data_IF_147457876021
#
_entry.id   IF_147457876021
#
_cell.length_a   1.000
_cell.length_b   1.000
_cell.length_c   1.000
_cell.angle_alpha   90.00
_cell.angle_beta   90.00
_cell.angle_gamma   90.00
#
_symmetry.space_group_name_H-M   'P 1'
#
loop_
_entity.id
_entity.type
_entity.pdbx_description
1 polymer ?
#
# COMPACT_ATOMS: atom_id res chain seq x y z
N UNK A 1 -9.65 -10.50 -68.02
CA UNK A 1 -9.08 -10.29 -67.45
C UNK A 1 -7.76 -11.13 -66.62
N UNK A 2 -6.92 -12.03 -66.66
CA UNK A 2 -6.23 -13.21 -66.05
C UNK A 2 -5.73 -12.60 -64.94
N UNK A 3 -5.96 -13.00 -63.65
CA UNK A 3 -5.61 -13.14 -62.50
C UNK A 3 -3.89 -14.53 -62.24
N UNK A 4 -3.14 -14.03 -62.15
CA UNK A 4 -1.85 -15.18 -61.99
C UNK A 4 -1.58 -14.80 -60.35
N UNK A 5 -1.89 -16.40 -60.56
CA UNK A 5 -1.83 -17.12 -58.55
C UNK A 5 -0.23 -17.01 -58.31
N UNK A 6 -0.42 -15.79 -57.05
CA UNK A 6 1.35 -16.03 -56.68
C UNK A 6 1.63 -17.33 -55.49
N UNK A 7 2.30 -17.66 -56.08
CA UNK A 7 2.85 -19.39 -54.55
C UNK A 7 3.77 -18.82 -54.00
N UNK A 8 3.24 -18.58 -52.80
CA UNK A 8 4.43 -18.21 -51.90
C UNK A 8 5.03 -19.88 -51.55
N UNK A 9 6.19 -19.86 -51.43
CA UNK A 9 7.16 -20.98 -51.67
C UNK A 9 7.70 -20.94 -50.51
N UNK A 10 7.02 -21.68 -49.00
CA UNK A 10 7.94 -21.56 -47.63
C UNK A 10 8.98 -22.63 -47.80
N UNK A 11 9.93 -22.40 -47.85
CA UNK A 11 11.28 -22.60 -47.59
C UNK A 11 11.03 -23.58 -46.36
N UNK A 12 11.50 -24.91 -46.57
CA UNK A 12 11.61 -25.42 -45.54
C UNK A 12 12.50 -26.19 -45.11
N UNK A 13 13.65 -24.83 -44.25
CA UNK A 13 14.16 -24.73 -43.40
C UNK A 13 14.39 -25.44 -41.89
N UNK A 14 14.44 -26.37 -41.83
CA UNK A 14 14.69 -27.37 -40.48
C UNK A 14 15.61 -26.76 -39.70
N UNK A 15 15.62 -26.36 -38.06
CA UNK A 15 16.70 -26.10 -37.20
C UNK A 15 17.57 -27.37 -37.06
N UNK A 16 18.51 -26.97 -36.41
CA UNK A 16 19.39 -28.54 -36.31
C UNK A 16 18.79 -28.71 -34.90
N UNK A 17 19.55 -30.15 -34.60
CA UNK A 17 18.87 -30.41 -33.11
C UNK A 17 20.21 -29.86 -32.10
N UNK A 18 20.94 -28.99 -32.81
CA UNK A 18 22.25 -28.81 -32.00
C UNK A 18 22.14 -27.03 -31.68
N UNK A 19 21.24 -26.33 -32.74
CA UNK A 19 21.01 -25.03 -32.64
C UNK A 19 19.83 -25.05 -31.50
N UNK A 20 18.47 -26.41 -31.30
CA UNK A 20 17.90 -26.09 -30.15
C UNK A 20 18.63 -26.14 -28.77
N UNK A 21 19.27 -27.19 -28.41
CA UNK A 21 19.94 -27.88 -27.45
C UNK A 21 20.61 -26.53 -26.44
N UNK A 22 21.31 -25.52 -27.65
CA UNK A 22 21.91 -24.53 -27.43
C UNK A 22 20.93 -22.88 -26.48
N UNK A 23 19.99 -23.25 -27.67
CA UNK A 23 18.51 -22.36 -27.01
C UNK A 23 18.22 -22.70 -25.80
N UNK A 24 17.68 -24.25 -25.30
CA UNK A 24 17.39 -24.18 -24.21
C UNK A 24 18.10 -23.89 -22.67
N UNK A 25 19.67 -24.58 -23.31
CA UNK A 25 20.40 -24.47 -22.20
C UNK A 25 21.36 -22.56 -22.14
N UNK A 26 20.73 -21.66 -22.49
CA UNK A 26 21.11 -20.36 -22.52
C UNK A 26 19.90 -19.82 -22.16
N UNK A 27 18.46 -20.37 -22.68
CA UNK A 27 17.63 -19.99 -21.62
C UNK A 27 18.00 -20.54 -20.38
N UNK A 28 18.01 -21.82 -20.10
CA UNK A 28 17.96 -22.28 -18.75
C UNK A 28 18.81 -21.31 -17.87
N UNK A 29 20.34 -21.12 -18.42
CA UNK A 29 21.26 -20.35 -17.34
C UNK A 29 20.57 -18.77 -17.04
N UNK A 30 19.76 -18.21 -17.95
CA UNK A 30 19.34 -16.74 -18.00
C UNK A 30 17.96 -16.82 -16.76
N UNK A 31 16.77 -18.08 -16.50
CA UNK A 31 16.34 -18.05 -16.03
C UNK A 31 16.68 -18.39 -14.29
N UNK A 32 17.49 -18.92 -14.22
CA UNK A 32 18.15 -18.93 -12.64
C UNK A 32 19.05 -17.95 -12.14
N UNK A 33 19.87 -16.97 -13.36
CA UNK A 33 20.29 -15.61 -12.90
C UNK A 33 18.95 -14.86 -12.84
N UNK A 34 17.94 -14.59 -13.65
CA UNK A 34 17.10 -13.84 -13.36
C UNK A 34 16.14 -14.42 -11.92
N UNK A 35 15.80 -15.11 -11.35
CA UNK A 35 15.10 -15.83 -10.01
C UNK A 35 15.94 -15.56 -8.78
N UNK A 36 17.12 -15.37 -9.06
CA UNK A 36 18.45 -14.97 -7.90
C UNK A 36 18.04 -13.50 -7.61
N UNK A 37 18.43 -12.46 -8.77
CA UNK A 37 17.91 -11.34 -8.93
C UNK A 37 16.76 -10.83 -8.45
N UNK A 38 15.55 -11.13 -8.44
CA UNK A 38 14.82 -10.68 -8.32
C UNK A 38 13.68 -11.42 -6.68
N UNK A 39 13.84 -11.05 -5.58
CA UNK A 39 13.20 -11.44 -4.69
C UNK A 39 11.84 -11.15 -5.04
N UNK A 40 11.25 -12.00 -5.01
CA UNK A 40 9.29 -11.75 -5.69
C UNK A 40 8.59 -11.58 -4.37
N UNK A 41 9.21 -12.16 -3.13
CA UNK A 41 8.52 -11.73 -2.02
C UNK A 41 8.77 -10.44 -1.41
N UNK A 42 9.87 -9.66 -1.61
CA UNK A 42 10.19 -8.21 -1.35
C UNK A 42 9.89 -7.56 -1.84
N UNK A 43 9.36 -7.26 -3.67
CA UNK A 43 8.77 -6.58 -4.15
C UNK A 43 7.16 -6.60 -3.79
N UNK A 44 6.99 -7.96 -3.74
CA UNK A 44 5.41 -8.18 -3.30
C UNK A 44 5.16 -7.62 -2.17
N UNK A 45 5.87 -7.17 -0.70
CA UNK A 45 5.44 -7.04 0.53
C UNK A 45 5.42 -5.36 0.02
N UNK A 46 6.37 -4.49 -0.65
CA UNK A 46 6.29 -3.31 -0.77
C UNK A 46 4.87 -3.03 -1.98
N UNK A 47 4.98 -3.80 -2.36
CA UNK A 47 3.37 -3.24 -3.18
C UNK A 47 2.09 -3.29 -2.20
N UNK A 48 2.41 -4.09 -1.06
CA UNK A 48 0.91 -4.09 0.00
C UNK A 48 1.40 -3.09 1.25
N UNK A 49 2.61 -2.25 1.03
CA UNK A 49 2.85 -1.42 2.19
C UNK A 49 2.71 -0.17 0.87
N UNK A 50 2.76 0.42 0.00
CA UNK A 50 1.96 0.53 -1.02
C UNK A 50 0.80 1.42 -0.77
N UNK A 51 0.11 0.06 -1.02
CA UNK A 51 -1.74 0.49 -0.89
C UNK A 51 -1.99 0.73 0.49
N UNK A 52 -1.10 0.24 1.59
CA UNK A 52 -1.49 0.99 3.36
C UNK A 52 -0.65 1.84 3.29
N UNK A 53 0.08 3.10 2.15
CA UNK A 53 0.50 4.24 2.50
C UNK A 53 -0.80 5.32 1.88
N UNK A 54 -1.52 4.68 0.47
CA UNK A 54 -2.08 4.89 0.16
C UNK A 54 -3.89 5.33 0.69
N UNK A 55 -4.14 4.00 1.19
CA UNK A 55 -4.93 3.81 2.64
C UNK A 55 -4.55 5.08 3.80
N UNK A 56 -3.82 4.99 4.34
CA UNK A 56 -3.53 6.18 5.32
C UNK A 56 -3.86 7.58 5.10
N UNK A 57 -3.26 7.72 3.70
CA UNK A 57 -3.42 9.38 3.04
C UNK A 57 -5.02 9.61 2.73
N UNK A 58 -6.05 8.06 2.37
CA UNK A 58 -7.51 8.73 2.77
C UNK A 58 -7.80 9.10 3.22
N UNK A 59 -7.74 8.12 4.53
CA UNK A 59 -8.23 9.12 6.18
C UNK A 59 -7.51 10.05 6.49
N UNK A 60 -6.19 10.28 5.80
CA UNK A 60 -5.89 11.81 6.44
C UNK A 60 -6.56 12.96 5.76
N UNK A 61 -6.93 12.92 4.50
CA UNK A 61 -7.65 13.69 3.65
C UNK A 61 -8.73 12.78 4.40
N UNK A 62 -9.80 12.76 5.00
CA UNK A 62 -10.98 12.52 5.25
C UNK A 62 -10.85 13.18 6.73
N UNK A 63 -9.94 12.94 7.57
CA UNK A 63 -10.10 14.11 8.68
C UNK A 63 -9.40 15.15 8.40
N UNK A 64 -8.96 15.74 7.62
CA UNK A 64 -8.97 16.88 6.97
C UNK A 64 -10.01 17.79 7.05
N UNK A 65 -10.78 17.11 5.60
CA UNK A 65 -11.92 17.58 5.63
C UNK A 65 -13.41 17.35 6.97
N UNK A 66 -12.83 16.12 7.53
CA UNK A 66 -13.98 16.40 9.21
C UNK A 66 -13.70 17.70 10.06
N UNK A 67 -12.21 18.17 10.02
CA UNK A 67 -12.06 19.22 10.77
C UNK A 67 -12.31 20.64 10.19
N UNK A 68 -12.62 20.71 8.92
CA UNK A 68 -12.88 21.73 8.04
C UNK A 68 -14.09 22.30 8.40
N UNK A 69 -15.20 21.00 8.60
CA UNK A 69 -16.31 21.06 8.90
C UNK A 69 -16.68 20.99 10.28
N UNK A 70 -15.85 20.88 10.99
CA UNK A 70 -15.97 20.55 12.66
C UNK A 70 -15.15 21.79 13.15
N UNK A 71 -14.66 23.15 12.96
CA UNK A 71 -14.54 23.66 13.64
C UNK A 71 -12.87 23.85 14.21
N UNK A 72 -12.28 22.98 13.08
CA UNK A 72 -10.41 22.42 13.27
C UNK A 72 -10.28 21.81 14.00
N UNK A 73 -11.23 21.15 14.30
CA UNK A 73 -11.26 19.75 15.57
C UNK A 73 -11.61 18.27 14.95
N UNK A 74 -10.64 17.63 15.12
CA UNK A 74 -10.09 16.06 14.55
C UNK A 74 -11.13 15.51 15.51
N UNK A 75 -11.58 13.82 15.36
CA UNK A 75 -12.37 12.68 16.14
C UNK A 75 -11.70 12.58 17.43
N UNK A 76 -12.05 13.09 18.61
CA UNK A 76 -11.10 12.93 19.73
C UNK A 76 -11.59 10.89 20.25
N UNK A 77 -10.29 10.54 20.16
CA UNK A 77 -10.17 9.31 20.74
C UNK A 77 -8.73 9.79 21.37
N UNK A 78 -8.73 9.34 22.93
CA UNK A 78 -7.67 9.42 23.93
C UNK A 78 -7.28 8.01 24.11
N UNK A 79 -7.85 7.22 23.35
CA UNK A 79 -7.58 5.66 23.31
C UNK A 79 -7.04 5.17 22.05
N UNK A 80 -6.23 4.14 21.93
CA UNK A 80 -6.02 3.82 20.26
C UNK A 80 -6.88 3.14 20.13
N UNK A 81 -7.57 3.64 18.57
CA UNK A 81 -8.54 3.27 17.79
C UNK A 81 -8.21 2.51 16.46
N UNK A 82 -9.04 1.38 16.36
CA UNK A 82 -8.87 1.28 14.62
C UNK A 82 -9.33 2.39 13.92
N UNK A 83 -8.86 2.64 12.37
CA UNK A 83 -8.98 4.19 12.10
C UNK A 83 -10.42 3.85 11.32
N UNK A 84 -10.75 2.86 11.21
CA UNK A 84 -12.29 2.60 10.65
C UNK A 84 -13.22 2.35 11.59
N UNK A 85 -12.92 2.44 13.09
CA UNK A 85 -14.28 2.49 14.25
C UNK A 85 -14.72 4.21 13.95
N UNK A 86 -13.64 5.33 13.45
CA UNK A 86 -13.92 6.60 13.22
C UNK A 86 -15.10 6.88 12.34
N UNK A 87 -15.06 5.63 11.24
CA UNK A 87 -16.22 5.79 10.73
C UNK A 87 -18.02 5.74 10.68
N UNK A 88 -17.84 4.64 11.78
CA UNK A 88 -19.60 4.51 12.41
C UNK A 88 -19.76 4.91 13.85
N UNK A 89 -18.38 5.36 14.28
CA UNK A 89 -18.64 5.52 16.21
C UNK A 89 -18.16 7.02 16.35
N UNK A 90 -17.89 7.86 15.28
CA UNK A 90 -17.10 9.11 15.88
C UNK A 90 -18.46 10.27 16.53
N UNK A 91 -17.53 11.14 16.26
CA UNK A 91 -18.39 12.17 16.91
C UNK A 91 -19.01 13.03 16.12
N UNK A 92 -20.19 13.22 15.87
CA UNK A 92 -21.36 13.60 15.45
C UNK A 92 -20.50 14.84 14.05
N UNK A 93 -20.58 15.06 13.01
CA UNK A 93 -21.06 13.84 12.06
C UNK A 93 -19.72 12.73 11.87
N UNK A 94 -19.67 11.17 11.96
CA UNK A 94 -18.95 10.46 11.84
C UNK A 94 -18.20 10.52 10.03
N UNK A 95 -16.81 10.36 10.49
CA UNK A 95 -15.98 10.45 9.29
C UNK A 95 -16.42 9.48 8.08
N UNK A 96 -17.39 8.49 8.02
CA UNK A 96 -18.30 8.11 6.95
C UNK A 96 -18.27 9.50 5.49
N UNK A 97 -19.10 10.33 6.15
CA UNK A 97 -19.37 11.61 5.42
C UNK A 97 -18.78 12.04 4.61
N UNK A 98 -17.11 11.73 4.69
CA UNK A 98 -16.04 12.06 4.02
C UNK A 98 -14.93 11.52 3.54
N UNK A 99 -15.60 10.60 3.34
CA UNK A 99 -14.77 8.95 2.55
C UNK A 99 -15.60 8.04 2.32
N UNK A 100 -15.32 7.70 1.03
CA UNK A 100 -16.78 6.49 0.24
C UNK A 100 -16.12 5.09 0.68
N UNK A 101 -17.04 5.14 1.62
CA UNK A 101 -16.85 3.58 2.23
C UNK A 101 -15.06 3.42 3.41
N UNK A 102 -15.16 2.89 4.37
CA UNK A 102 -13.87 2.99 5.24
C UNK A 102 -13.04 1.38 4.99
N UNK A 103 -12.01 1.83 4.15
CA UNK A 103 -11.14 1.16 4.13
C UNK A 103 -10.13 0.49 4.98
N UNK A 104 -10.03 -0.53 4.93
CA UNK A 104 -9.18 -1.29 6.09
C UNK A 104 -8.29 -2.50 5.27
N UNK A 105 -7.30 -2.94 5.70
CA UNK A 105 -6.26 -3.80 5.17
C UNK A 105 -7.03 -5.39 5.40
N UNK A 106 -6.92 -5.38 4.06
CA UNK A 106 -7.44 -6.82 3.69
C UNK A 106 -6.88 -7.94 4.30
N UNK A 107 -5.52 -8.10 4.30
CA UNK A 107 -4.43 -8.71 4.98
C UNK A 107 -4.13 -8.93 6.61
N UNK A 108 -4.42 -7.57 7.21
CA UNK A 108 -4.29 -7.71 8.34
C UNK A 108 -5.46 -6.60 9.05
N UNK A 109 -6.57 -6.96 9.17
CA UNK A 109 -7.99 -6.17 9.74
C UNK A 109 -7.35 -5.42 11.14
N UNK A 110 -8.10 -4.34 10.57
CA UNK A 110 -7.63 -3.20 11.95
C UNK A 110 -6.32 -2.50 12.23
N UNK A 111 -5.65 -3.41 11.31
CA UNK A 111 -3.72 -2.51 11.41
C UNK A 111 -3.71 -0.82 11.10
N UNK A 112 -5.11 -0.45 10.56
CA UNK A 112 -4.75 1.25 10.85
C UNK A 112 -5.17 1.59 12.00
N UNK A 113 -4.29 2.39 12.85
CA UNK A 113 -4.66 2.84 14.05
C UNK A 113 -4.37 4.57 14.07
N UNK A 114 -5.51 4.80 14.92
CA UNK A 114 -5.57 6.39 15.43
C UNK A 114 -5.31 6.72 16.48
N UNK A 115 -5.67 8.04 17.27
CA UNK A 115 -5.18 8.47 18.88
C UNK A 115 -5.14 9.67 18.53
N UNK A 116 -6.26 11.01 19.29
CA UNK A 116 -5.73 12.29 19.47
C UNK A 116 -5.52 12.33 20.81
N UNK A 117 -5.66 13.46 20.98
CA UNK A 117 -5.62 14.23 22.55
C UNK A 117 -6.76 14.59 23.10
N UNK A 118 -7.13 14.80 23.61
CA UNK A 118 -8.72 15.09 24.55
C UNK A 118 -9.12 16.46 23.94
N UNK A 119 -8.02 17.23 23.21
CA UNK A 119 -8.84 18.66 22.66
C UNK A 119 -9.69 18.33 20.69
N UNK A 120 -8.76 17.00 20.63
CA UNK A 120 -8.81 17.04 18.89
C UNK A 120 -8.27 17.82 18.28
N UNK A 121 -7.04 18.38 18.84
CA UNK A 121 -6.15 19.38 17.95
C UNK A 121 -4.84 18.54 17.01
N UNK A 122 -4.64 17.93 18.41
CA UNK A 122 -3.49 16.95 17.64
C UNK A 122 -3.75 15.33 17.36
N UNK A 123 -3.38 14.62 16.59
CA UNK A 123 -3.86 13.51 16.42
C UNK A 123 -2.55 12.91 15.37
N UNK A 124 -2.65 11.31 15.90
CA UNK A 124 -1.36 10.31 14.96
C UNK A 124 -2.37 9.18 14.22
N UNK A 125 -2.24 8.87 13.37
CA UNK A 125 -2.31 7.79 12.51
C UNK A 125 -1.24 6.84 11.89
N UNK A 126 -1.21 5.95 12.06
CA UNK A 126 -0.40 5.06 11.67
C UNK A 126 -0.28 3.43 11.36
N UNK A 127 0.11 2.76 10.34
CA UNK A 127 -0.49 1.44 10.42
C UNK A 127 1.79 0.68 10.66
N UNK A 128 1.27 -0.25 10.76
CA UNK A 128 2.48 -1.44 10.48
C UNK A 128 2.44 -1.54 9.45
N UNK A 129 3.91 -2.08 8.86
CA UNK A 129 4.85 -2.09 7.42
C UNK A 129 4.87 -3.60 7.37
N UNK A 130 4.53 -4.59 6.38
CA UNK A 130 5.20 -5.97 6.20
C UNK A 130 6.06 -6.23 5.97
N UNK A 131 7.24 -5.18 5.58
CA UNK A 131 8.58 -5.51 5.86
C UNK A 131 9.58 -5.59 7.07
N UNK A 132 9.06 -5.02 8.04
CA UNK A 132 9.57 -5.42 9.54
C UNK A 132 8.68 -5.22 10.34
N UNK A 133 8.46 -5.99 11.38
CA UNK A 133 7.05 -5.90 12.67
C UNK A 133 7.82 -4.53 13.36
N UNK A 134 8.87 -3.76 13.13
CA UNK A 134 9.03 -2.66 14.20
C UNK A 134 9.23 -1.53 13.01
N UNK A 135 8.68 -1.55 11.94
CA UNK A 135 8.35 -0.03 11.06
C UNK A 135 6.92 -0.08 11.11
N UNK A 136 6.85 1.29 11.28
CA UNK A 136 5.32 2.17 10.92
C UNK A 136 5.39 2.78 10.16
N UNK A 137 4.38 2.99 9.01
CA UNK A 137 4.00 4.34 8.45
C UNK A 137 2.90 5.34 9.09
N UNK A 138 3.88 6.57 9.77
CA UNK A 138 2.71 7.66 10.41
C UNK A 138 2.67 8.63 9.69
N UNK A 139 1.27 8.95 10.08
CA UNK A 139 1.14 10.64 9.00
C UNK A 139 0.40 11.16 11.31
N UNK A 140 1.01 12.61 10.77
CA UNK A 140 0.62 13.27 11.82
C UNK A 140 -0.09 14.71 11.66
N UNK A 141 -1.14 15.10 12.80
CA UNK A 141 -1.95 16.74 12.50
C UNK A 141 -1.51 17.51 12.18
N UNK A 142 -0.26 17.47 11.78
CA UNK A 142 0.84 18.56 11.38
C UNK A 142 1.37 18.35 9.75
N UNK A 143 0.97 17.59 9.14
CA UNK A 143 0.49 17.42 7.51
C UNK A 143 2.51 16.48 7.28
N UNK A 144 2.86 15.86 8.66
CA UNK A 144 3.93 15.27 8.41
C UNK A 144 3.53 13.53 7.97
N UNK A 145 4.17 13.16 7.24
CA UNK A 145 4.32 11.54 7.02
C UNK A 145 5.51 10.82 6.67
N UNK A 146 5.61 9.74 7.54
CA UNK A 146 7.41 9.76 7.23
C UNK A 146 7.47 7.92 7.79
N UNK A 147 8.26 7.39 7.51
CA UNK A 147 8.86 5.85 8.66
C UNK A 147 9.03 6.40 9.56
N UNK A 148 8.38 5.10 10.78
CA UNK A 148 9.14 5.23 11.87
C UNK A 148 9.39 3.65 12.64
N UNK A 149 10.58 3.96 12.67
CA UNK A 149 11.26 2.32 13.24
C UNK A 149 11.30 2.48 14.82
N UNK A 150 10.66 1.46 15.27
CA UNK A 150 10.33 1.16 17.19
C UNK A 150 9.92 -0.27 17.62
N UNK A 151 10.25 -0.78 18.51
CA UNK A 151 9.92 -1.87 18.94
C UNK A 151 8.69 -1.80 19.69
N UNK A 152 7.90 -1.26 19.85
CA UNK A 152 6.44 -0.54 19.73
C UNK A 152 5.82 0.43 19.14
N UNK A 153 4.68 0.11 19.08
CA UNK A 153 3.55 1.38 18.27
C UNK A 153 3.28 2.53 18.84
N UNK A 154 3.43 3.51 17.87
CA UNK A 154 2.82 5.06 18.72
C UNK A 154 2.05 4.65 20.03
N UNK A 155 2.01 5.06 20.69
CA UNK A 155 1.23 5.18 22.36
C UNK A 155 0.53 6.59 22.51
N UNK A 156 0.62 7.65 22.16
CA UNK A 156 0.80 8.95 22.15
C UNK A 156 -0.30 9.36 21.10
N UNK A 157 -0.76 11.00 21.35
CA UNK A 157 -1.07 11.74 20.07
C UNK A 157 -0.22 12.77 19.81
N UNK A 158 1.25 12.30 20.13
CA UNK A 158 2.03 13.45 19.90
C UNK A 158 2.66 12.90 18.68
N UNK A 159 3.00 13.54 17.83
CA UNK A 159 3.81 12.72 16.81
C UNK A 159 5.26 12.76 16.82
N UNK A 160 5.41 11.04 16.68
CA UNK A 160 6.72 10.57 16.79
C UNK A 160 7.81 10.59 15.57
N UNK A 161 7.70 11.56 14.68
CA UNK A 161 8.55 12.07 13.93
C UNK A 161 9.24 13.32 13.57
#
# INVERSE_FOLDING_TARGET
>A
MKISNFKFQISKQGFTLIEILIVISIIGILAVALTSSLNPIFQIKKGADGGRKNDLRQYQIALENYANNNSGVYPVSTAIVTAKSLCNTGSPPPLQSYMSGCVDDTKTPGNYKYISNSTGLIWVLWAQLDASSNQYWVICSIGKSGLWTSTSPPSSSNCPI
#
